data_IF_891360870845
#
_entry.id   IF_891360870845
#
_cell.length_a   1.000
_cell.length_b   1.000
_cell.length_c   1.000
_cell.angle_alpha   90.00
_cell.angle_beta   90.00
_cell.angle_gamma   90.00
#
_symmetry.space_group_name_H-M   'P 1'
#
loop_
_entity.id
_entity.type
_entity.pdbx_description
1 polymer ?
#
# COMPACT_ATOMS: atom_id res chain seq x y z
N UNK A 1 11.17 26.88 -1.77
CA UNK A 1 11.27 25.34 -1.73
C UNK A 1 9.82 24.51 -2.04
N UNK A 2 9.61 24.19 -3.00
CA UNK A 2 8.26 23.80 -3.19
C UNK A 2 7.78 22.46 -2.82
N UNK A 3 7.11 21.86 -2.06
CA UNK A 3 6.88 20.63 -1.71
C UNK A 3 5.83 19.83 -2.50
N UNK A 4 6.01 19.74 -3.29
CA UNK A 4 5.23 18.98 -4.48
C UNK A 4 4.88 17.50 -4.01
N UNK A 5 3.94 17.29 -3.19
CA UNK A 5 2.94 16.35 -3.26
C UNK A 5 2.74 16.15 -4.23
N UNK A 6 2.97 15.46 -5.43
CA UNK A 6 2.37 15.13 -6.56
C UNK A 6 1.64 13.92 -6.87
N UNK A 7 0.24 14.21 -6.32
CA UNK A 7 -0.72 13.20 -6.75
C UNK A 7 -0.60 13.38 -8.24
N UNK A 8 -0.26 12.63 -9.02
CA UNK A 8 -0.46 12.87 -10.67
C UNK A 8 -1.83 12.35 -10.77
N UNK A 9 -2.22 12.92 -11.81
CA UNK A 9 -3.76 12.07 -11.91
C UNK A 9 -3.26 11.10 -13.10
N UNK A 10 -4.54 10.02 -13.27
CA UNK A 10 -4.34 8.90 -13.83
C UNK A 10 -4.09 9.37 -15.36
N UNK A 11 -2.86 8.95 -16.04
CA UNK A 11 -2.24 9.45 -17.48
C UNK A 11 -3.53 8.57 -18.56
N UNK A 12 -4.48 9.16 -19.25
CA UNK A 12 -5.36 8.93 -19.98
C UNK A 12 -4.55 8.16 -21.15
N UNK A 13 -3.19 7.77 -21.56
CA UNK A 13 -2.85 7.22 -22.26
C UNK A 13 -1.65 6.00 -21.96
N UNK A 14 -1.96 5.09 -20.58
CA UNK A 14 -0.98 3.47 -19.97
C UNK A 14 -2.26 2.88 -19.83
N UNK A 15 -2.22 1.69 -20.84
CA UNK A 15 -3.09 0.64 -20.79
C UNK A 15 -3.40 0.24 -19.24
N UNK A 16 -4.17 0.13 -18.87
CA UNK A 16 -5.03 0.14 -17.29
C UNK A 16 -4.11 -0.61 -16.63
N UNK A 17 -3.24 -0.35 -15.34
CA UNK A 17 -2.59 -1.39 -14.92
C UNK A 17 -3.69 -2.69 -14.30
N UNK A 18 -3.29 -3.67 -14.35
CA UNK A 18 -4.59 -4.67 -13.91
C UNK A 18 -4.64 -4.09 -12.21
N UNK A 19 -5.95 -4.88 -11.96
CA UNK A 19 -5.97 -4.41 -10.74
C UNK A 19 -5.69 -4.96 -9.99
N UNK A 20 -4.69 -6.00 -9.80
CA UNK A 20 -4.05 -6.63 -9.18
C UNK A 20 -2.59 -5.82 -9.09
N UNK A 21 -1.89 -5.47 -9.95
CA UNK A 21 -0.90 -4.29 -10.06
C UNK A 21 -1.09 -3.26 -9.40
N UNK A 22 -2.54 -2.67 -9.42
CA UNK A 22 -2.91 -1.59 -8.86
C UNK A 22 -2.39 -2.06 -6.92
N UNK A 23 -3.61 -2.89 -6.48
CA UNK A 23 -3.40 -3.41 -5.18
C UNK A 23 -1.87 -3.80 -4.51
N UNK A 24 -1.18 -4.31 -5.69
CA UNK A 24 0.28 -4.39 -5.47
C UNK A 24 1.31 -2.96 -4.74
N UNK A 25 0.63 -2.07 -5.64
CA UNK A 25 1.25 -0.79 -5.47
C UNK A 25 0.84 -0.02 -4.26
N UNK A 26 -0.18 -0.32 -4.21
CA UNK A 26 -1.10 0.13 -2.71
C UNK A 26 -0.79 -0.61 -1.37
N UNK A 27 -0.26 -1.76 -1.16
CA UNK A 27 0.72 -2.41 -0.30
C UNK A 27 1.89 -1.63 -0.20
N UNK A 28 2.46 -1.49 -1.57
CA UNK A 28 4.03 -1.09 -1.21
C UNK A 28 3.94 0.42 -0.68
N UNK A 29 3.00 1.15 -1.17
CA UNK A 29 2.63 2.85 -0.65
C UNK A 29 2.56 3.03 1.16
N UNK A 30 1.50 1.76 1.28
CA UNK A 30 1.41 1.52 2.61
C UNK A 30 2.23 1.16 3.25
N UNK A 31 3.10 0.16 3.15
CA UNK A 31 4.29 -0.36 3.95
C UNK A 31 5.50 0.47 4.47
N UNK A 32 5.41 1.44 3.29
CA UNK A 32 6.45 2.65 3.65
C UNK A 32 6.41 3.87 4.97
N UNK A 33 4.97 3.58 4.68
CA UNK A 33 4.16 4.48 6.69
C UNK A 33 5.19 4.02 7.33
N UNK A 34 5.65 3.02 6.92
CA UNK A 34 6.15 2.22 8.89
C UNK A 34 7.73 3.06 8.73
N UNK A 35 8.32 3.05 7.27
CA UNK A 35 9.49 3.80 7.32
C UNK A 35 9.73 5.40 7.69
N UNK A 36 8.22 5.90 7.29
CA UNK A 36 7.38 7.21 7.89
C UNK A 36 7.94 7.73 9.02
N UNK A 37 7.35 6.20 9.84
CA UNK A 37 7.00 7.30 11.46
C UNK A 37 8.68 6.17 12.11
N UNK A 38 9.46 5.58 11.43
CA UNK A 38 10.42 5.44 12.11
C UNK A 38 11.38 6.56 11.88
N UNK A 39 11.49 7.19 10.76
CA UNK A 39 12.18 8.14 10.70
C UNK A 39 11.29 9.37 11.63
N UNK A 40 10.26 10.00 11.81
CA UNK A 40 9.67 10.62 12.25
C UNK A 40 9.83 10.52 13.91
N UNK A 41 9.94 9.34 14.51
CA UNK A 41 9.98 8.96 16.06
C UNK A 41 11.61 9.08 15.89
N UNK A 42 12.30 8.97 15.71
CA UNK A 42 13.87 8.28 14.97
C UNK A 42 13.85 6.95 16.46
N UNK A 43 12.79 6.47 16.38
CA UNK A 43 12.66 4.61 16.81
C UNK A 43 11.97 3.90 16.00
N UNK A 44 13.06 2.58 16.17
CA UNK A 44 12.65 1.39 15.65
C UNK A 44 10.94 0.76 15.56
N UNK A 45 10.28 0.38 14.58
CA UNK A 45 8.61 -0.21 14.96
C UNK A 45 8.65 -1.23 15.83
N UNK A 46 9.77 -1.52 16.54
CA UNK A 46 10.11 -2.94 17.09
C UNK A 46 10.46 -2.78 18.67
N UNK A 47 10.30 -1.35 18.78
CA UNK A 47 10.97 -0.85 20.31
C UNK A 47 10.32 -0.75 21.43
N UNK A 48 9.08 -0.28 20.99
CA UNK A 48 7.52 -1.12 21.89
C UNK A 48 6.48 -1.66 21.78
N UNK A 49 5.51 -2.07 22.90
CA UNK A 49 4.76 -3.03 22.04
C UNK A 49 3.67 -1.96 21.45
N UNK A 50 3.51 -1.13 21.55
CA UNK A 50 2.35 0.08 20.77
C UNK A 50 3.03 0.13 19.40
N UNK A 51 4.51 0.85 19.02
CA UNK A 51 4.68 0.93 18.11
C UNK A 51 4.83 -0.55 17.09
N UNK A 52 4.95 -1.86 17.58
CA UNK A 52 4.65 -3.44 17.19
C UNK A 52 2.93 -3.16 16.91
N UNK A 53 2.63 -2.51 17.51
CA UNK A 53 0.76 -3.40 17.43
C UNK A 53 0.61 -2.55 16.02
N UNK A 54 1.38 -0.54 15.78
CA UNK A 54 1.03 0.11 14.54
C UNK A 54 1.39 -0.55 13.51
N UNK A 55 2.77 -1.24 13.26
CA UNK A 55 3.10 -2.37 12.80
C UNK A 55 2.52 -3.32 12.13
N UNK A 56 2.02 -4.37 13.01
CA UNK A 56 1.16 -5.41 12.98
C UNK A 56 0.30 -5.02 11.77
N UNK A 57 -0.76 -3.82 12.40
CA UNK A 57 -1.86 -3.19 11.60
C UNK A 57 -1.65 -2.75 10.18
N UNK A 58 -0.33 -2.15 10.03
CA UNK A 58 -0.15 -1.56 8.97
C UNK A 58 0.05 -3.08 8.13
N UNK A 59 0.90 -3.84 8.56
CA UNK A 59 1.01 -4.95 7.70
C UNK A 59 -0.05 -5.63 7.10
N UNK A 60 -0.88 -5.94 7.72
CA UNK A 60 -2.01 -6.83 7.77
C UNK A 60 -3.03 -6.23 7.15
N UNK A 61 -2.98 -4.58 6.92
CA UNK A 61 -3.83 -3.98 5.77
C UNK A 61 -3.41 -4.08 4.14
N UNK A 62 -2.15 -3.97 4.20
CA UNK A 62 -0.84 -4.45 3.23
C UNK A 62 -1.24 -5.78 2.63
N UNK A 63 -1.46 -6.85 3.30
CA UNK A 63 -1.96 -8.00 2.75
C UNK A 63 -3.62 -8.08 2.38
N UNK A 64 -4.17 -7.18 2.95
CA UNK A 64 -5.75 -7.65 2.82
C UNK A 64 -6.09 -6.67 1.18
N UNK A 65 -4.87 -5.69 1.25
CA UNK A 65 -5.08 -5.04 -0.22
C UNK A 65 -4.63 -6.22 -1.28
N UNK A 66 -3.46 -6.55 -1.25
CA UNK A 66 -3.16 -7.72 -2.05
C UNK A 66 -4.18 -8.30 -2.63
N UNK A 67 -4.25 -9.29 -1.06
CA UNK A 67 -5.61 -10.71 -1.31
C UNK A 67 -6.67 -10.07 -2.10
N UNK A 68 -7.46 -8.62 -1.70
CA UNK A 68 -8.87 -7.79 -3.02
C UNK A 68 -8.09 -8.10 -3.88
N UNK A 69 -7.13 -7.27 -4.56
CA UNK A 69 -6.96 -7.25 -5.85
C UNK A 69 -6.89 -9.30 -6.26
N UNK A 70 -6.63 -10.16 -5.45
CA UNK A 70 -6.20 -11.05 -6.24
C UNK A 70 -8.09 -11.77 -6.38
N UNK A 71 -8.77 -11.94 -5.53
CA UNK A 71 -10.30 -11.87 -5.31
C UNK A 71 -11.00 -11.76 -6.39
N UNK A 72 -10.74 -10.08 -6.47
CA UNK A 72 -11.57 -9.68 -7.77
C UNK A 72 -10.79 -9.84 -9.10
N UNK A 73 -9.74 -9.88 -9.33
CA UNK A 73 -9.09 -10.76 -10.62
C UNK A 73 -9.48 -11.82 -10.56
N UNK A 74 -9.73 -12.67 -10.19
CA UNK A 74 -10.38 -13.97 -10.23
C UNK A 74 -11.83 -13.93 -10.47
N UNK A 75 -12.54 -13.17 -9.56
CA UNK A 75 -14.06 -13.08 -10.09
C UNK A 75 -14.04 -12.44 -11.54
N UNK A 76 -13.79 -11.70 -11.95
CA UNK A 76 -13.22 -11.18 -13.40
C UNK A 76 -13.20 -12.19 -14.07
N UNK A 77 -12.65 -12.95 -14.08
CA UNK A 77 -11.96 -14.39 -15.23
C UNK A 77 -13.18 -15.51 -14.86
N UNK A 78 -13.34 -15.97 -14.21
CA UNK A 78 -14.68 -16.83 -14.18
C UNK A 78 -16.24 -16.25 -14.97
N UNK A 79 -16.64 -14.99 -15.29
CA UNK A 79 -17.24 -14.33 -15.54
C UNK A 79 -17.60 -14.34 -17.20
N UNK A 80 -16.71 -14.90 -17.81
CA UNK A 80 -16.66 -15.00 -19.30
C UNK A 80 -16.43 -16.15 -20.07
#
# INVERSE_FOLDING_TARGET
>A
MSNKSVFQPFDEGQAPFSLQEHCVRLSKKNNSVLYKVEQHLNKKMLADAELAEIREIILDVSAEIVRLGQYLSGDLNEGL
#
